data_IF_685434512060
#
_entry.id   IF_685434512060
#
_cell.length_a   1.000
_cell.length_b   1.000
_cell.length_c   1.000
_cell.angle_alpha   90.00
_cell.angle_beta   90.00
_cell.angle_gamma   90.00
#
_symmetry.space_group_name_H-M   'P 1'
#
loop_
_entity.id
_entity.type
_entity.pdbx_description
1 polymer ?
#
# COMPACT_ATOMS: atom_id res chain seq x y z
N UNK A 1 -40.00 -7.51 -37.24
CA UNK A 1 -39.57 -6.75 -36.87
C UNK A 1 -38.45 -6.87 -36.67
N UNK A 2 -37.73 -6.67 -37.47
CA UNK A 2 -35.63 -7.07 -37.51
C UNK A 2 -35.31 -5.79 -36.68
N UNK A 3 -34.55 -5.92 -35.73
CA UNK A 3 -33.92 -4.52 -35.13
C UNK A 3 -32.18 -4.81 -35.18
N UNK A 4 -31.65 -3.98 -36.75
CA UNK A 4 -30.57 -4.47 -37.21
C UNK A 4 -29.85 -3.26 -36.58
N UNK A 5 -29.12 -4.10 -35.61
CA UNK A 5 -28.40 -3.31 -34.80
C UNK A 5 -26.35 -3.36 -35.57
N UNK A 6 -26.62 -2.87 -36.73
CA UNK A 6 -25.41 -2.23 -37.56
C UNK A 6 -24.90 -0.80 -37.34
N UNK A 7 -24.46 -0.84 -36.39
CA UNK A 7 -23.85 0.52 -36.27
C UNK A 7 -21.91 -0.25 -35.63
N UNK A 8 -21.54 -0.67 -36.46
CA UNK A 8 -20.12 -0.93 -36.44
C UNK A 8 -19.50 0.58 -35.78
N UNK A 9 -19.24 0.30 -34.48
CA UNK A 9 -17.95 2.11 -34.49
C UNK A 9 -16.93 1.22 -34.53
N UNK A 10 -15.99 1.75 -36.00
CA UNK A 10 -15.10 1.49 -36.26
C UNK A 10 -14.18 1.72 -35.97
N UNK A 11 -13.49 0.80 -34.92
CA UNK A 11 -12.53 0.97 -34.18
C UNK A 11 -11.11 0.91 -34.61
N UNK A 12 -10.49 1.97 -34.41
CA UNK A 12 -8.72 2.53 -34.97
C UNK A 12 -8.11 1.44 -35.40
N UNK A 13 -8.02 0.51 -34.38
CA UNK A 13 -7.79 -1.14 -35.27
C UNK A 13 -8.47 -2.52 -35.34
N UNK A 14 -8.88 -2.21 -36.37
CA UNK A 14 -9.41 -3.38 -36.50
C UNK A 14 -9.35 -4.89 -35.82
N UNK A 15 -8.26 -5.14 -35.65
CA UNK A 15 -7.35 -6.53 -35.44
C UNK A 15 -7.49 -6.78 -33.88
N UNK A 16 -8.28 -5.70 -33.06
CA UNK A 16 -8.38 -6.41 -31.49
C UNK A 16 -9.72 -7.03 -31.33
N UNK A 17 -10.03 -6.69 -32.05
CA UNK A 17 -11.68 -8.28 -31.83
C UNK A 17 -11.97 -9.01 -32.86
N UNK A 18 -10.59 -9.68 -32.70
CA UNK A 18 -10.40 -11.14 -34.02
C UNK A 18 -10.72 -12.26 -33.26
N UNK A 19 -10.26 -11.75 -32.27
CA UNK A 19 -10.69 -13.58 -31.06
C UNK A 19 -11.96 -13.72 -30.60
N UNK A 20 -12.35 -12.61 -30.44
CA UNK A 20 -13.89 -12.22 -29.81
C UNK A 20 -14.71 -12.49 -30.71
N UNK A 21 -14.50 -12.30 -32.48
CA UNK A 21 -15.59 -12.14 -32.78
C UNK A 21 -15.27 -13.56 -33.77
N UNK A 22 -14.17 -14.20 -33.71
CA UNK A 22 -14.30 -15.91 -33.93
C UNK A 22 -13.67 -15.53 -35.78
N UNK A 23 -12.93 -14.40 -35.74
CA UNK A 23 -12.50 -14.60 -37.09
C UNK A 23 -11.40 -14.79 -37.44
N UNK A 24 -10.61 -14.98 -36.41
CA UNK A 24 -9.14 -15.96 -36.56
C UNK A 24 -9.82 -17.71 -36.02
N UNK A 25 -10.78 -18.02 -35.89
CA UNK A 25 -11.06 -19.71 -35.76
C UNK A 25 -11.68 -19.55 -37.00
N UNK A 26 -12.37 -18.94 -37.53
CA UNK A 26 -12.77 -18.94 -39.05
C UNK A 26 -11.75 -19.02 -39.94
N UNK A 27 -10.78 -18.20 -39.50
CA UNK A 27 -9.59 -18.08 -41.04
C UNK A 27 -8.70 -19.60 -40.93
N UNK A 28 -8.64 -19.93 -39.64
CA UNK A 28 -7.53 -21.42 -39.69
C UNK A 28 -8.27 -22.33 -41.09
N UNK A 29 -9.05 -22.25 -41.77
CA UNK A 29 -9.60 -23.14 -42.73
C UNK A 29 -8.57 -22.78 -43.91
N UNK A 30 -7.62 -21.76 -43.57
CA UNK A 30 -7.16 -20.97 -45.02
C UNK A 30 -5.26 -20.45 -43.78
N UNK A 31 -4.40 -21.05 -44.23
CA UNK A 31 -3.31 -21.09 -43.64
C UNK A 31 -3.50 -19.89 -43.87
N UNK A 32 -2.70 -19.18 -45.14
CA UNK A 32 -2.25 -17.76 -45.50
C UNK A 32 -3.37 -16.07 -44.85
N UNK A 33 -4.27 -17.15 -44.59
CA UNK A 33 -5.70 -15.64 -44.23
C UNK A 33 -5.40 -15.54 -42.95
N UNK A 34 -5.08 -16.93 -41.76
CA UNK A 34 -5.23 -17.60 -40.60
C UNK A 34 -3.62 -16.39 -40.32
N UNK A 35 -2.62 -16.79 -40.68
CA UNK A 35 -1.01 -16.00 -40.67
C UNK A 35 -1.77 -14.78 -40.82
N UNK A 36 -1.95 -13.95 -41.87
CA UNK A 36 -2.00 -12.66 -41.77
C UNK A 36 -2.93 -12.13 -40.64
N UNK A 37 -3.95 -12.38 -40.25
CA UNK A 37 -4.91 -11.93 -38.95
C UNK A 37 -4.16 -12.57 -37.99
N UNK A 38 -3.09 -13.19 -37.57
CA UNK A 38 -2.46 -13.46 -36.65
C UNK A 38 -1.33 -12.46 -36.58
N UNK A 39 -0.67 -12.60 -37.87
CA UNK A 39 0.57 -11.47 -37.57
C UNK A 39 -0.41 -10.02 -37.58
N UNK A 40 -1.81 -9.45 -37.88
CA UNK A 40 -2.17 -8.27 -37.84
C UNK A 40 -2.31 -7.90 -36.07
N UNK A 41 -3.15 -9.14 -35.62
CA UNK A 41 -3.31 -9.35 -34.13
C UNK A 41 -1.79 -9.10 -33.00
N UNK A 42 -0.54 -9.78 -33.27
CA UNK A 42 0.61 -9.32 -32.57
C UNK A 42 0.77 -8.06 -32.87
N UNK A 43 0.23 -7.72 -34.02
CA UNK A 43 1.05 -5.63 -34.08
C UNK A 43 -0.13 -5.07 -33.34
N UNK A 44 -1.10 -5.32 -33.07
CA UNK A 44 -1.74 -4.15 -32.60
C UNK A 44 -1.13 -4.17 -30.84
N UNK A 45 -1.09 -2.88 -30.46
CA UNK A 45 -0.61 -2.43 -29.35
C UNK A 45 -1.51 -1.70 -28.42
N UNK A 46 -2.99 -2.05 -28.90
CA UNK A 46 -3.60 -2.06 -27.53
C UNK A 46 -3.96 -2.97 -26.65
N UNK A 47 -3.44 -2.71 -25.19
CA UNK A 47 -4.75 -3.91 -24.20
C UNK A 47 -5.52 -3.20 -24.60
N UNK A 48 -5.54 -5.09 -23.90
CA UNK A 48 -7.48 -5.12 -24.47
C UNK A 48 -8.35 -4.83 -22.96
N UNK A 49 -9.77 -3.75 -23.45
CA UNK A 49 -10.24 -3.46 -22.24
C UNK A 49 -10.56 -4.44 -20.97
N UNK A 50 -10.16 -4.26 -20.60
CA UNK A 50 -11.07 -5.29 -19.34
C UNK A 50 -12.05 -4.40 -18.61
N UNK A 51 -12.93 -5.23 -18.95
CA UNK A 51 -14.57 -4.42 -17.78
C UNK A 51 -14.39 -5.08 -16.60
N UNK A 52 -13.94 -3.95 -15.90
CA UNK A 52 -13.61 -4.30 -14.59
C UNK A 52 -15.41 -4.01 -13.67
N UNK A 53 -15.79 -5.56 -13.79
CA UNK A 53 -17.30 -5.87 -13.12
C UNK A 53 -16.94 -4.60 -12.19
N UNK A 54 -18.22 -4.40 -11.42
CA UNK A 54 -18.44 -3.30 -10.10
C UNK A 54 -17.87 -3.96 -9.07
N UNK A 55 -17.31 -4.84 -8.03
CA UNK A 55 -17.27 -5.22 -7.46
C UNK A 55 -17.38 -4.53 -6.28
N UNK A 56 -18.49 -4.38 -5.51
CA UNK A 56 -18.60 -3.84 -4.47
C UNK A 56 -17.37 -3.27 -3.75
N UNK A 57 -17.98 -2.56 -3.38
CA UNK A 57 -16.26 -1.90 -2.89
C UNK A 57 -15.98 -3.16 -2.08
N UNK A 58 -14.51 -3.32 -2.67
CA UNK A 58 -13.93 -4.70 -1.84
C UNK A 58 -13.71 -3.83 -0.12
N UNK A 59 -14.02 -4.87 0.88
CA UNK A 59 -13.57 -4.68 2.38
C UNK A 59 -12.78 -4.49 2.33
N UNK A 60 -12.19 -3.49 3.43
CA UNK A 60 -10.44 -3.29 3.41
C UNK A 60 -10.07 -4.26 3.99
N UNK A 61 -8.77 -4.78 3.37
CA UNK A 61 -8.30 -5.76 3.29
C UNK A 61 -7.94 -6.37 4.96
N UNK A 62 -7.78 -5.30 5.73
CA UNK A 62 -7.36 -5.29 7.09
C UNK A 62 -8.88 -6.11 8.14
N UNK A 63 -10.05 -5.53 7.49
CA UNK A 63 -11.17 -6.23 7.90
C UNK A 63 -11.37 -7.78 7.45
N UNK A 64 -11.35 -8.06 6.38
CA UNK A 64 -10.98 -9.56 5.93
C UNK A 64 -10.06 -10.21 6.42
N UNK A 65 -8.84 -10.27 7.07
CA UNK A 65 -7.74 -10.79 7.67
C UNK A 65 -7.93 -10.80 8.96
N UNK A 66 -9.17 -9.61 9.88
CA UNK A 66 -9.32 -9.57 10.88
C UNK A 66 -10.88 -11.08 10.92
N UNK A 67 -11.18 -11.10 9.81
CA UNK A 67 -12.43 -11.89 10.28
C UNK A 67 -11.96 -13.56 9.85
N UNK A 68 -10.68 -13.83 9.23
CA UNK A 68 -10.11 -14.96 8.81
C UNK A 68 -9.02 -14.92 10.31
N UNK A 69 -8.76 -14.44 11.26
CA UNK A 69 -7.93 -14.94 12.28
C UNK A 69 -9.08 -15.03 13.42
N UNK A 70 -9.12 -16.39 13.74
CA UNK A 70 -9.55 -16.74 15.74
C UNK A 70 -8.96 -16.24 16.64
N UNK A 71 -7.80 -15.97 16.63
CA UNK A 71 -6.74 -15.34 18.01
C UNK A 71 -6.58 -13.97 18.32
N UNK A 72 -6.86 -13.90 19.69
CA UNK A 72 -6.71 -12.57 19.86
C UNK A 72 -5.36 -11.43 19.19
N UNK A 73 -5.62 -10.48 19.03
CA UNK A 73 -4.66 -9.61 18.27
C UNK A 73 -3.91 -8.86 19.94
N UNK A 74 -2.97 -8.37 19.58
CA UNK A 74 -1.98 -7.68 20.54
C UNK A 74 -2.41 -6.14 20.31
N UNK A 75 -3.10 -5.32 21.52
CA UNK A 75 -2.94 -3.81 21.05
C UNK A 75 -1.56 -3.29 20.73
N UNK A 76 -2.10 -2.11 19.79
CA UNK A 76 -0.92 -1.28 19.47
C UNK A 76 -0.31 -0.70 20.62
N UNK A 77 -1.07 0.17 21.68
CA UNK A 77 -0.76 0.67 22.87
C UNK A 77 -1.13 -0.13 24.03
N UNK A 78 -0.29 0.51 24.76
CA UNK A 78 -0.96 -0.15 26.15
C UNK A 78 -2.13 0.89 26.95
N UNK A 79 -2.94 0.08 27.22
CA UNK A 79 -4.04 0.61 28.57
C UNK A 79 -3.90 -0.25 29.67
N UNK A 80 -5.07 0.23 30.68
CA UNK A 80 -4.41 0.24 32.19
C UNK A 80 -4.63 -0.98 32.59
N UNK A 81 -5.95 -1.83 31.72
CA UNK A 81 -6.25 -3.30 31.76
C UNK A 81 -4.64 -4.22 31.41
N UNK A 82 -3.39 -3.57 30.82
CA UNK A 82 -2.53 -4.45 30.72
C UNK A 82 -1.63 -4.50 31.29
N UNK A 83 -1.87 -3.22 32.39
CA UNK A 83 -0.38 -3.11 33.74
C UNK A 83 -1.24 -4.51 34.61
N UNK A 84 -2.52 -4.56 34.68
CA UNK A 84 -3.31 -5.43 35.62
C UNK A 84 -2.86 -6.77 34.92
N UNK A 85 -2.73 -7.25 34.24
CA UNK A 85 -2.02 -8.54 33.37
C UNK A 85 -0.70 -8.74 33.54
N UNK A 86 -0.24 -7.44 33.70
CA UNK A 86 1.64 -8.01 33.87
C UNK A 86 1.82 -7.98 35.12
N UNK A 87 1.16 -7.52 36.28
CA UNK A 87 1.02 -7.94 37.89
C UNK A 87 0.83 -8.93 37.85
N UNK A 88 -0.24 -9.94 37.65
CA UNK A 88 -0.74 -10.98 37.76
C UNK A 88 0.25 -12.60 37.52
N UNK A 89 1.23 -11.68 36.15
CA UNK A 89 1.82 -12.43 35.66
C UNK A 89 3.37 -12.59 36.88
N UNK A 90 3.62 -11.20 36.94
CA UNK A 90 4.95 -10.98 37.67
C UNK A 90 4.48 -11.59 39.37
N UNK A 91 3.38 -12.08 39.35
CA UNK A 91 3.04 -12.41 40.85
C UNK A 91 3.28 -14.27 40.65
N UNK A 92 2.98 -15.08 39.39
CA UNK A 92 2.72 -16.06 38.80
C UNK A 92 4.35 -16.47 39.16
N UNK A 93 5.20 -15.83 37.99
CA UNK A 93 6.47 -15.61 38.32
C UNK A 93 7.38 -16.10 39.77
N UNK A 94 7.00 -15.22 40.89
CA UNK A 94 7.73 -15.28 41.77
C UNK A 94 7.16 -16.59 42.72
N UNK A 95 5.99 -17.26 42.71
CA UNK A 95 4.84 -18.11 43.33
C UNK A 95 5.96 -19.16 42.09
N UNK A 96 6.72 -19.25 41.03
CA UNK A 96 7.33 -20.19 40.19
C UNK A 96 6.18 -21.14 39.66
N UNK A 97 5.15 -20.59 39.52
CA UNK A 97 3.90 -20.93 38.96
C UNK A 97 3.85 -21.16 37.34
N UNK A 98 5.43 -20.97 36.57
CA UNK A 98 5.78 -21.06 35.14
C UNK A 98 4.39 -21.05 34.29
N UNK A 99 4.07 -22.29 34.49
CA UNK A 99 3.06 -22.75 33.33
C UNK A 99 2.07 -21.61 32.98
N UNK A 100 0.97 -21.32 34.62
CA UNK A 100 0.41 -20.48 34.78
C UNK A 100 0.41 -19.29 34.19
N UNK A 101 1.79 -18.61 34.19
CA UNK A 101 2.24 -17.47 33.51
C UNK A 101 2.40 -17.42 32.07
N UNK A 102 2.44 -18.58 31.51
CA UNK A 102 2.82 -19.08 29.88
C UNK A 102 1.60 -18.82 29.70
N UNK A 103 0.24 -19.85 30.27
CA UNK A 103 -1.14 -19.65 29.79
C UNK A 103 -1.65 -18.67 29.86
N UNK A 104 -1.60 -17.61 30.52
CA UNK A 104 -2.06 -16.22 31.11
C UNK A 104 -1.86 -15.39 29.90
N UNK A 105 -0.28 -15.26 29.25
CA UNK A 105 0.19 -14.40 28.41
C UNK A 105 -0.30 -15.31 26.83
N UNK A 106 -0.46 -15.96 26.53
CA UNK A 106 -1.31 -16.44 25.51
C UNK A 106 -2.42 -16.52 25.43
N UNK A 107 -3.65 -15.78 26.71
CA UNK A 107 -4.87 -15.63 26.51
C UNK A 107 -4.44 -14.00 26.44
N UNK A 108 -3.89 -13.50 27.20
CA UNK A 108 -4.01 -12.20 27.26
C UNK A 108 -2.67 -11.37 26.46
N UNK A 109 -2.18 -11.28 25.08
CA UNK A 109 -1.29 -10.97 24.46
C UNK A 109 -0.82 -9.67 25.32
N UNK A 110 0.01 -9.27 25.49
CA UNK A 110 0.80 -7.70 25.35
C UNK A 110 0.76 -6.99 24.46
N UNK A 111 0.89 -5.74 24.38
CA UNK A 111 0.49 -4.49 23.88
C UNK A 111 2.08 -4.33 22.95
N UNK A 112 2.06 -3.93 22.11
CA UNK A 112 3.30 -3.73 21.08
C UNK A 112 4.33 -2.52 21.10
N UNK A 113 3.55 -1.81 21.60
CA UNK A 113 4.13 -0.74 22.39
C UNK A 113 3.77 -0.12 23.81
N UNK A 114 4.24 0.68 24.62
CA UNK A 114 3.58 1.44 25.39
C UNK A 114 2.45 2.53 25.07
N UNK A 115 3.24 3.23 23.90
CA UNK A 115 2.35 4.33 23.47
C UNK A 115 2.39 4.13 22.16
N UNK A 116 1.23 4.38 21.34
CA UNK A 116 1.19 3.73 19.92
C UNK A 116 1.24 5.84 19.47
N UNK A 117 2.37 5.97 19.07
CA UNK A 117 3.01 6.87 18.77
C UNK A 117 4.41 7.16 17.60
N UNK A 118 3.99 6.77 15.87
CA UNK A 118 5.12 6.67 15.08
C UNK A 118 6.08 7.64 14.94
N UNK A 119 5.68 8.84 15.81
CA UNK A 119 6.85 9.99 15.73
C UNK A 119 7.82 9.70 17.53
N UNK A 120 7.45 9.19 18.32
CA UNK A 120 8.16 8.77 19.17
C UNK A 120 9.16 8.44 19.07
N UNK A 121 10.33 8.67 19.03
CA UNK A 121 11.37 8.01 19.51
C UNK A 121 11.76 7.57 20.94
N UNK A 122 12.90 6.47 20.85
CA UNK A 122 13.51 5.99 22.24
C UNK A 122 14.12 7.19 22.82
N UNK A 123 14.04 7.08 23.92
CA UNK A 123 14.71 8.44 24.90
C UNK A 123 16.19 7.59 25.18
N UNK A 124 16.52 6.44 25.37
CA UNK A 124 17.78 6.43 25.00
C UNK A 124 18.32 6.49 23.44
N UNK A 125 18.01 6.49 22.43
CA UNK A 125 17.99 6.68 21.06
C UNK A 125 18.30 8.28 21.10
N UNK A 126 17.58 8.97 21.23
CA UNK A 126 17.94 10.43 21.38
C UNK A 126 19.39 10.85 22.57
N UNK A 127 19.58 10.46 23.90
CA UNK A 127 20.32 10.38 24.34
C UNK A 127 21.98 9.80 23.96
N UNK A 128 21.99 8.98 23.09
CA UNK A 128 22.61 8.42 22.29
C UNK A 128 23.27 9.70 21.04
N UNK A 129 22.23 10.23 20.38
CA UNK A 129 22.70 11.34 19.35
C UNK A 129 23.56 12.44 19.70
N UNK A 130 23.87 12.92 18.68
CA UNK A 130 25.03 13.94 18.88
C UNK A 130 24.24 15.49 19.66
N UNK A 131 24.86 16.29 20.81
CA UNK A 131 24.49 17.29 20.97
C UNK A 131 23.13 18.48 19.93
N UNK A 132 24.26 18.34 18.88
CA UNK A 132 23.73 19.11 17.84
C UNK A 132 21.83 18.20 17.73
N UNK A 133 22.09 17.51 17.15
CA UNK A 133 20.84 16.11 17.00
C UNK A 133 19.64 16.42 18.27
N UNK A 134 19.89 16.65 19.64
CA UNK A 134 19.09 16.27 20.22
C UNK A 134 18.45 17.86 20.56
N UNK A 135 19.66 18.59 20.84
CA UNK A 135 18.87 19.97 20.16
C UNK A 135 17.79 20.39 19.57
N UNK A 136 18.17 20.22 18.34
CA UNK A 136 17.12 20.02 17.08
C UNK A 136 15.84 19.32 17.46
N UNK A 137 16.17 17.83 17.81
CA UNK A 137 14.67 17.41 17.81
C UNK A 137 14.13 17.81 19.57
N UNK A 138 14.70 18.75 20.33
CA UNK A 138 13.89 19.30 21.28
C UNK A 138 13.38 20.42 20.88
N UNK A 139 13.78 21.11 19.30
CA UNK A 139 12.75 22.34 19.12
C UNK A 139 13.65 23.35 19.87
N UNK A 140 14.85 23.30 20.63
CA UNK A 140 15.22 24.36 20.87
C UNK A 140 15.71 25.43 20.33
N UNK A 141 16.11 25.02 19.34
CA UNK A 141 16.60 25.73 17.81
C UNK A 141 15.78 25.60 17.03
N UNK A 142 14.18 26.35 17.43
CA UNK A 142 13.51 26.71 16.42
C UNK A 142 13.87 27.94 15.53
N UNK A 143 14.45 28.21 14.66
CA UNK A 143 14.68 28.77 13.70
C UNK A 143 13.49 29.69 12.95
N UNK A 144 13.18 30.65 13.17
CA UNK A 144 12.25 31.14 12.73
C UNK A 144 12.47 31.40 10.82
N UNK A 145 13.32 31.55 10.48
CA UNK A 145 13.93 31.00 9.22
C UNK A 145 13.31 30.20 8.68
N UNK A 146 12.77 30.49 7.45
CA UNK A 146 11.99 29.16 6.16
C UNK A 146 13.16 28.99 5.55
N UNK A 147 14.00 28.15 5.76
CA UNK A 147 14.88 27.48 5.23
C UNK A 147 14.10 26.51 3.88
N UNK A 148 14.75 27.14 3.06
CA UNK A 148 14.42 26.61 1.93
C UNK A 148 15.10 25.63 1.02
N UNK A 149 15.63 24.88 1.43
CA UNK A 149 16.81 23.17 1.38
C UNK A 149 16.44 22.95 -0.02
N UNK A 150 15.74 23.62 -0.83
CA UNK A 150 16.17 23.32 -2.43
C UNK A 150 16.43 24.45 -3.39
N UNK A 151 16.69 25.57 -2.88
CA UNK A 151 16.99 26.91 -3.10
C UNK A 151 16.54 27.07 -5.03
N UNK A 152 15.58 26.33 -4.66
CA UNK A 152 14.83 26.34 -6.18
C UNK A 152 14.43 27.46 -6.94
N UNK A 153 14.25 28.50 -5.94
CA UNK A 153 13.46 29.74 -6.20
C UNK A 153 15.23 30.84 -6.79
N UNK A 154 16.35 30.16 -6.38
CA UNK A 154 17.50 30.92 -7.20
C UNK A 154 17.45 30.35 -8.07
N UNK A 155 17.55 28.84 -8.58
CA UNK A 155 17.88 28.21 -9.68
C UNK A 155 16.96 28.86 -10.82
N UNK A 156 15.47 29.23 -10.28
CA UNK A 156 14.61 29.56 -11.31
C UNK A 156 14.60 31.21 -11.74
N UNK A 157 15.52 32.20 -10.79
CA UNK A 157 15.70 33.35 -10.82
C UNK A 157 17.05 33.45 -12.08
N UNK A 158 18.13 32.31 -11.21
CA UNK A 158 18.93 32.05 -12.61
C UNK A 158 18.87 31.98 -13.92
N UNK A 159 17.99 30.69 -14.17
CA UNK A 159 17.33 30.48 -15.74
C UNK A 159 16.39 31.21 -16.69
N UNK A 160 16.08 32.09 -15.62
CA UNK A 160 15.37 33.62 -16.09
C UNK A 160 16.07 34.76 -17.02
N UNK A 161 17.05 34.37 -15.73
CA UNK A 161 18.09 35.59 -16.54
C UNK A 161 19.14 34.97 -17.68
N UNK A 162 19.44 33.57 -17.78
CA UNK A 162 20.36 33.52 -18.47
C UNK A 162 19.35 33.45 -19.77
N UNK A 163 18.12 33.45 -20.12
CA UNK A 163 17.25 33.36 -21.30
C UNK A 163 16.82 34.34 -21.65
N UNK A 164 16.99 35.77 -20.85
CA UNK A 164 16.61 36.82 -21.42
C UNK A 164 17.76 37.67 -21.87
N UNK A 165 19.13 36.67 -22.02
CA UNK A 165 20.20 37.36 -22.36
C UNK A 165 20.77 36.63 -23.83
#
# INVERSE_FOLDING_TARGET
MNHSIDQATVSIDPSSGFELNGKLSNATKNARLFSLYLAMQQTALADTIGIESPTASAPDVETQLRSLNFYRHPALSADDSHWDTLNRVSQAFSQHQFADARLHLAMHPMPLAQVDNAQKISDDIVNNCPLGAQKRLSKQYSSTLYEDNTLMEEVILNAKQAVAA
#
